data_IF_730087855062
#
_entry.id   IF_730087855062
#
_cell.length_a   1.000
_cell.length_b   1.000
_cell.length_c   1.000
_cell.angle_alpha   90.00
_cell.angle_beta   90.00
_cell.angle_gamma   90.00
#
_symmetry.space_group_name_H-M   'P 1'
#
loop_
_entity.id
_entity.type
_entity.pdbx_description
1 polymer ?
#
# COMPACT_ATOMS: atom_id res chain seq x y z
N UNK A 1 38.71 12.74 67.78
CA UNK A 1 38.86 12.58 66.64
C UNK A 1 37.15 12.65 66.74
N UNK A 2 36.37 13.23 65.56
CA UNK A 2 35.16 13.88 66.07
C UNK A 2 33.95 13.27 65.71
N UNK A 3 33.05 13.72 67.08
CA UNK A 3 31.44 13.33 66.64
C UNK A 3 30.90 13.13 65.36
N UNK A 4 29.40 12.24 65.63
CA UNK A 4 28.55 12.12 64.70
C UNK A 4 28.11 13.96 64.37
N UNK A 5 27.12 13.57 62.87
CA UNK A 5 26.06 14.37 62.86
C UNK A 5 25.44 13.93 61.27
N UNK A 6 24.13 13.87 61.18
CA UNK A 6 22.99 13.57 60.02
C UNK A 6 22.98 14.71 58.91
N UNK A 7 22.42 14.07 57.78
CA UNK A 7 21.71 14.73 56.94
C UNK A 7 20.84 13.64 56.05
N UNK A 8 19.62 12.99 56.17
CA UNK A 8 18.20 14.21 55.88
C UNK A 8 18.22 14.38 54.27
N UNK A 9 17.33 13.10 53.82
CA UNK A 9 16.45 13.30 53.37
C UNK A 9 15.58 11.85 52.67
N UNK A 10 14.99 11.10 53.08
CA UNK A 10 13.70 10.38 51.95
C UNK A 10 13.09 11.67 51.03
N UNK A 11 14.09 11.39 50.18
CA UNK A 11 12.69 11.73 48.80
C UNK A 11 13.56 10.31 48.27
N UNK A 12 12.41 9.67 48.51
CA UNK A 12 11.41 8.68 47.45
C UNK A 12 11.17 9.04 45.91
N UNK A 13 12.26 8.57 44.97
CA UNK A 13 12.13 9.12 43.70
C UNK A 13 10.67 9.05 43.51
N UNK A 14 9.91 10.25 43.27
CA UNK A 14 8.57 10.12 42.75
C UNK A 14 7.80 9.11 42.26
N UNK A 15 7.02 7.72 42.78
CA UNK A 15 6.65 6.61 42.01
C UNK A 15 6.34 7.89 40.80
N UNK A 16 6.49 8.11 39.79
CA UNK A 16 6.07 8.92 38.35
C UNK A 16 5.60 7.09 37.96
N UNK A 17 4.45 6.93 38.39
CA UNK A 17 2.92 6.19 37.86
C UNK A 17 3.08 6.97 36.43
N UNK A 18 3.78 6.23 35.51
CA UNK A 18 3.56 6.97 34.13
C UNK A 18 2.33 6.24 33.94
N UNK A 19 0.88 6.72 34.30
CA UNK A 19 -0.30 6.33 33.38
C UNK A 19 0.55 6.25 32.04
N UNK A 20 1.02 5.34 31.25
CA UNK A 20 1.17 4.55 29.96
C UNK A 20 -0.01 5.34 29.15
N UNK A 21 -0.01 7.08 28.75
CA UNK A 21 -0.92 7.74 28.05
C UNK A 21 -1.70 6.34 26.84
N UNK A 22 -2.53 5.99 27.12
CA UNK A 22 -3.17 5.09 26.54
C UNK A 22 -3.25 5.62 24.99
N UNK A 23 -2.46 5.94 24.37
CA UNK A 23 -2.42 5.81 23.05
C UNK A 23 -2.19 4.73 22.12
N UNK A 24 -3.59 4.11 21.55
CA UNK A 24 -3.41 3.37 20.64
C UNK A 24 -2.76 3.53 19.81
N UNK A 25 -1.52 2.64 19.03
CA UNK A 25 -0.26 2.95 18.54
C UNK A 25 -1.48 2.07 17.04
N UNK A 26 -1.87 3.25 16.49
CA UNK A 26 -2.75 2.50 15.42
C UNK A 26 -1.68 2.25 14.17
N UNK A 27 -1.68 0.66 14.46
CA UNK A 27 -0.92 -0.49 13.52
C UNK A 27 -1.23 -0.08 11.87
N UNK A 28 -0.12 0.44 11.20
CA UNK A 28 -0.48 0.76 9.88
C UNK A 28 -0.33 -0.22 9.14
N UNK A 29 -1.27 -1.41 8.98
CA UNK A 29 -1.52 -2.21 8.07
C UNK A 29 -0.97 -1.99 6.67
N UNK A 30 -0.25 -2.39 6.22
CA UNK A 30 -0.14 -2.05 4.74
C UNK A 30 -0.76 -2.62 4.13
N UNK A 31 -1.63 -2.21 3.28
CA UNK A 31 -2.13 -3.08 2.21
C UNK A 31 -1.37 -3.05 0.93
N UNK A 32 -1.54 -4.04 0.04
CA UNK A 32 -0.58 -4.28 -1.32
C UNK A 32 -1.01 -3.13 -2.37
N UNK A 33 -2.75 -2.53 -2.50
CA UNK A 33 -3.19 -2.03 -3.33
C UNK A 33 -2.71 -0.24 -3.30
N UNK A 34 -2.64 0.12 -1.96
CA UNK A 34 -2.02 1.29 -1.50
C UNK A 34 -0.97 1.91 -2.13
N UNK A 35 -0.08 1.11 -2.50
CA UNK A 35 1.34 1.15 -2.83
C UNK A 35 1.57 0.79 -4.46
N UNK A 36 0.62 0.40 -5.07
CA UNK A 36 0.65 -0.46 -6.32
C UNK A 36 0.42 0.48 -7.02
N UNK A 37 0.95 0.25 -8.42
CA UNK A 37 0.91 1.16 -9.73
C UNK A 37 0.31 0.60 -10.20
N UNK A 38 -0.59 1.03 -10.82
CA UNK A 38 -2.15 0.32 -11.68
C UNK A 38 -2.08 0.88 -13.07
N UNK A 39 -2.13 0.08 -13.99
CA UNK A 39 -2.43 0.39 -15.70
C UNK A 39 -3.27 -0.02 -16.28
N UNK A 40 -4.06 1.48 -16.92
CA UNK A 40 -5.26 0.82 -17.22
C UNK A 40 -5.40 0.67 -18.40
N UNK A 41 -6.04 0.30 -18.81
CA UNK A 41 -5.96 -0.91 -20.63
C UNK A 41 -7.69 -0.46 -20.84
N UNK A 42 -7.65 0.45 -21.86
CA UNK A 42 -9.25 0.74 -23.32
C UNK A 42 -8.89 -0.68 -24.14
N UNK A 43 -9.43 -1.81 -23.87
CA UNK A 43 -9.26 -2.97 -24.72
C UNK A 43 -9.42 -2.97 -26.21
N UNK A 44 -10.41 -2.13 -26.73
CA UNK A 44 -10.23 -1.77 -27.99
C UNK A 44 -9.57 -1.02 -28.69
N UNK A 45 -8.72 -0.26 -28.27
CA UNK A 45 -7.88 0.51 -29.06
C UNK A 45 -6.36 0.30 -28.39
N UNK A 46 -5.70 -1.11 -27.84
CA UNK A 46 -4.61 -1.20 -27.20
C UNK A 46 -3.46 -2.62 -28.25
N UNK A 47 -4.49 -3.15 -28.43
CA UNK A 47 -3.43 -4.11 -29.53
C UNK A 47 -4.44 -4.87 -29.84
N UNK A 48 -4.87 -5.42 -31.59
CA UNK A 48 -4.97 -6.18 -32.01
C UNK A 48 -4.12 -7.17 -32.07
N UNK A 49 -4.62 -8.35 -32.38
CA UNK A 49 -4.07 -9.68 -32.26
C UNK A 49 -4.79 -10.72 -33.73
N UNK A 50 -5.99 -10.31 -34.49
CA UNK A 50 -6.50 -11.25 -35.22
C UNK A 50 -6.42 -10.26 -36.41
N UNK A 51 -6.39 -8.91 -36.59
CA UNK A 51 -6.42 -8.42 -37.81
C UNK A 51 -7.71 -7.23 -38.47
N UNK A 52 -8.33 -7.85 -37.26
CA UNK A 52 -10.05 -6.54 -37.65
C UNK A 52 -9.78 -5.01 -37.26
N UNK A 53 -8.49 -4.86 -36.54
CA UNK A 53 -8.94 -3.58 -36.38
C UNK A 53 -9.28 -2.88 -34.71
N UNK A 54 -9.84 -3.55 -34.08
CA UNK A 54 -10.05 -3.68 -32.61
C UNK A 54 -9.48 -4.57 -31.54
N UNK A 55 -8.57 -4.12 -30.82
CA UNK A 55 -7.99 -4.42 -29.63
C UNK A 55 -8.59 -5.45 -28.56
N UNK A 56 -7.98 -6.49 -28.64
CA UNK A 56 -8.54 -7.69 -27.88
C UNK A 56 -7.84 -8.40 -26.91
N UNK A 57 -8.18 -9.33 -26.09
CA UNK A 57 -7.92 -9.49 -24.86
C UNK A 57 -6.53 -10.57 -25.42
N UNK A 58 -6.12 -10.88 -26.25
CA UNK A 58 -4.98 -12.07 -26.87
C UNK A 58 -4.08 -10.91 -27.28
N UNK A 59 -3.95 -9.52 -27.40
CA UNK A 59 -3.40 -8.42 -27.69
C UNK A 59 -3.02 -7.89 -26.10
N UNK A 60 -4.10 -7.52 -25.39
CA UNK A 60 -3.34 -7.41 -24.53
C UNK A 60 -1.94 -8.50 -23.53
N UNK A 61 -2.45 -9.96 -23.67
CA UNK A 61 -1.68 -11.13 -23.29
C UNK A 61 -0.39 -10.60 -23.52
N UNK A 62 -0.11 -10.78 -24.98
CA UNK A 62 1.13 -10.30 -26.04
C UNK A 62 1.74 -9.12 -25.49
N UNK A 63 0.88 -8.20 -24.42
CA UNK A 63 1.83 -6.85 -24.01
C UNK A 63 1.98 -7.19 -22.25
N UNK A 64 1.57 -8.33 -21.85
CA UNK A 64 2.03 -8.35 -20.62
C UNK A 64 3.32 -7.85 -19.62
N UNK A 65 4.45 -8.72 -20.78
CA UNK A 65 5.68 -8.78 -20.95
C UNK A 65 6.26 -6.77 -20.69
N UNK A 66 5.95 -6.27 -21.49
CA UNK A 66 5.96 -4.45 -21.19
C UNK A 66 5.26 -4.27 -20.01
N UNK A 67 3.91 -3.92 -19.95
CA UNK A 67 3.39 -3.60 -18.93
C UNK A 67 4.29 -4.05 -17.29
N UNK A 68 4.40 -5.31 -17.28
CA UNK A 68 5.58 -6.06 -16.13
C UNK A 68 6.99 -5.11 -16.32
N UNK A 69 7.14 -4.90 -17.47
CA UNK A 69 8.43 -4.11 -17.18
C UNK A 69 8.98 -3.07 -16.91
N UNK A 70 7.63 -2.22 -17.48
CA UNK A 70 7.22 -0.65 -17.06
C UNK A 70 7.09 -0.14 -15.41
N UNK A 71 6.63 -1.61 -14.51
CA UNK A 71 6.35 -1.62 -13.07
C UNK A 71 5.51 -1.36 -13.07
N UNK A 72 4.16 -2.16 -14.06
CA UNK A 72 2.92 -2.15 -13.06
C UNK A 72 2.68 -3.32 -12.20
N UNK A 73 2.01 -2.78 -11.05
CA UNK A 73 1.34 -4.28 -10.09
C UNK A 73 0.40 -4.73 -10.28
N UNK A 74 -0.87 -4.24 -10.93
CA UNK A 74 -1.69 -4.07 -11.21
C UNK A 74 -2.71 -3.81 -12.39
N UNK A 75 -3.56 -4.18 -13.40
CA UNK A 75 -4.07 -4.07 -14.77
C UNK A 75 -5.25 -3.77 -14.43
N UNK A 76 -5.62 -2.25 -14.68
CA UNK A 76 -7.58 -1.99 -14.38
C UNK A 76 -8.16 -1.85 -15.96
N UNK A 77 -8.83 -3.06 -16.32
CA UNK A 77 -9.79 -3.04 -17.67
C UNK A 77 -10.86 -2.56 -17.46
N UNK A 78 -10.99 -1.16 -18.75
CA UNK A 78 -12.04 -1.12 -19.22
C UNK A 78 -13.55 -1.72 -19.25
N UNK A 79 -14.28 -1.55 -19.44
CA UNK A 79 -15.58 -2.84 -19.69
C UNK A 79 -15.67 -3.29 -21.20
N UNK A 80 -15.01 -4.72 -20.99
CA UNK A 80 -15.17 -5.83 -21.87
C UNK A 80 -16.68 -6.85 -22.38
N UNK A 81 -17.43 -6.25 -21.49
CA UNK A 81 -18.83 -7.27 -21.53
C UNK A 81 -19.39 -6.93 -23.11
N UNK A 82 -20.22 -7.48 -23.72
CA UNK A 82 -21.17 -7.45 -24.80
C UNK A 82 -22.02 -6.40 -24.65
N UNK A 83 -21.50 -5.18 -25.63
CA UNK A 83 -22.51 -4.11 -25.05
C UNK A 83 -23.60 -4.17 -26.25
N UNK A 84 -24.38 -3.18 -25.73
CA UNK A 84 -26.04 -3.47 -26.28
C UNK A 84 -25.84 -2.51 -27.86
N UNK A 85 -24.92 -2.23 -27.88
CA UNK A 85 -24.95 -1.13 -29.10
C UNK A 85 -23.16 -1.48 -29.89
N UNK A 86 -23.17 -2.95 -29.29
CA UNK A 86 -21.79 -3.26 -30.85
C UNK A 86 -22.90 -4.47 -31.62
#
# INVERSE_FOLDING_TARGET
MSTLIENSSTISKPNVTMKSSFYPTTEVRRKWWKESIAYQIYPRSFQDSNGDGIGDIRGIIQRLDYIKHLGADLIWICPIFKSAND
#
